data_IF_587509558735
#
_entry.id   IF_587509558735
#
_cell.length_a   1.000
_cell.length_b   1.000
_cell.length_c   1.000
_cell.angle_alpha   90.00
_cell.angle_beta   90.00
_cell.angle_gamma   90.00
#
_symmetry.space_group_name_H-M   'P 1'
#
loop_
_entity.id
_entity.type
_entity.pdbx_description
1 polymer ?
#
# COMPACT_ATOMS: atom_id res chain seq x y z
N UNK A 1 31.90 -9.97 -34.18
CA UNK A 1 31.39 -11.10 -33.72
C UNK A 1 30.38 -10.47 -32.86
N UNK A 2 28.60 -10.56 -33.42
CA UNK A 2 27.97 -9.80 -32.71
C UNK A 2 27.43 -10.70 -31.56
N UNK A 3 27.38 -10.14 -30.17
CA UNK A 3 27.31 -11.17 -28.90
C UNK A 3 25.70 -10.31 -29.63
N UNK A 4 24.92 -11.73 -29.33
CA UNK A 4 23.39 -11.84 -29.39
C UNK A 4 22.87 -11.64 -28.01
N UNK A 5 22.48 -10.26 -27.53
CA UNK A 5 21.43 -9.83 -26.40
C UNK A 5 20.49 -11.03 -25.78
N UNK A 6 21.35 -11.93 -25.19
CA UNK A 6 20.51 -12.65 -23.86
C UNK A 6 19.52 -12.81 -23.77
N UNK A 7 18.08 -13.20 -23.88
CA UNK A 7 17.04 -12.31 -23.43
C UNK A 7 16.98 -12.90 -21.81
N UNK A 8 16.14 -12.38 -20.91
CA UNK A 8 16.11 -12.81 -19.63
C UNK A 8 15.19 -14.23 -19.28
N UNK A 9 13.98 -14.45 -20.43
CA UNK A 9 13.69 -15.77 -20.42
C UNK A 9 15.29 -16.85 -20.24
N UNK A 10 16.03 -16.35 -21.55
CA UNK A 10 17.49 -17.38 -21.66
C UNK A 10 17.92 -17.60 -20.30
N UNK A 11 17.85 -16.82 -19.44
CA UNK A 11 18.61 -16.91 -18.43
C UNK A 11 17.75 -17.38 -16.86
N UNK A 12 16.40 -16.43 -16.92
CA UNK A 12 15.59 -16.95 -15.92
C UNK A 12 14.56 -18.19 -15.61
N UNK A 13 14.52 -18.52 -17.09
CA UNK A 13 13.58 -19.33 -17.72
C UNK A 13 12.02 -18.80 -17.25
N UNK A 14 11.18 -19.22 -18.11
CA UNK A 14 9.96 -19.03 -18.95
C UNK A 14 8.63 -19.28 -17.30
N UNK A 15 9.42 -19.97 -16.70
CA UNK A 15 7.89 -19.82 -15.47
C UNK A 15 8.93 -18.75 -14.12
N UNK A 16 9.64 -18.27 -14.32
CA UNK A 16 10.50 -16.88 -13.63
C UNK A 16 9.58 -15.78 -14.25
N UNK A 17 9.33 -15.59 -15.75
CA UNK A 17 9.52 -14.35 -16.74
C UNK A 17 7.79 -14.51 -16.67
N UNK A 18 7.13 -15.53 -16.78
CA UNK A 18 5.44 -15.48 -16.62
C UNK A 18 5.37 -15.59 -15.18
N UNK A 19 5.86 -15.79 -14.27
CA UNK A 19 5.74 -16.09 -13.12
C UNK A 19 4.09 -14.81 -12.60
N UNK A 20 2.84 -14.88 -11.92
CA UNK A 20 1.93 -14.40 -11.20
C UNK A 20 2.18 -13.22 -10.57
N UNK A 21 3.44 -12.58 -9.98
CA UNK A 21 3.55 -11.48 -9.38
C UNK A 21 3.71 -10.78 -10.00
N UNK A 22 3.66 -10.64 -11.64
CA UNK A 22 4.27 -9.37 -12.73
C UNK A 22 2.46 -8.58 -12.65
N UNK A 23 1.81 -9.49 -12.77
CA UNK A 23 0.20 -8.78 -12.71
C UNK A 23 -0.11 -8.90 -11.74
N UNK A 24 0.33 -9.26 -10.78
CA UNK A 24 -0.73 -8.72 -9.65
C UNK A 24 0.01 -7.52 -9.03
N UNK A 25 1.48 -7.32 -9.05
CA UNK A 25 2.31 -6.02 -9.07
C UNK A 25 1.25 -4.79 -9.96
N UNK A 26 1.40 -5.32 -11.30
CA UNK A 26 0.71 -4.38 -11.96
C UNK A 26 -0.49 -3.70 -11.97
N UNK A 27 -1.72 -4.91 -11.30
CA UNK A 27 -3.23 -4.63 -10.78
C UNK A 27 -2.66 -3.83 -9.29
N UNK A 28 -1.64 -4.06 -8.62
CA UNK A 28 -1.84 -2.97 -7.13
C UNK A 28 -1.30 -1.86 -7.44
N UNK A 29 -0.19 -1.30 -8.76
CA UNK A 29 0.07 -0.33 -8.67
C UNK A 29 -1.23 0.39 -9.68
N UNK A 30 -2.05 -0.19 -10.30
CA UNK A 30 -2.75 0.62 -11.15
C UNK A 30 -4.04 0.90 -9.88
N UNK A 31 -4.56 0.20 -8.80
CA UNK A 31 -5.03 0.46 -7.97
C UNK A 31 -4.83 1.33 -7.23
N UNK A 32 -3.70 1.73 -7.07
CA UNK A 32 -2.60 3.40 -5.86
C UNK A 32 -3.02 3.72 -6.70
N UNK A 33 -2.93 4.23 -8.24
CA UNK A 33 -2.88 5.66 -9.39
C UNK A 33 -4.54 5.81 -9.03
N UNK A 34 -5.50 4.53 -8.95
CA UNK A 34 -6.98 4.95 -9.47
C UNK A 34 -7.34 5.77 -7.96
N UNK A 35 -6.82 5.14 -7.15
CA UNK A 35 -7.17 5.90 -5.49
C UNK A 35 -6.43 7.07 -5.15
N UNK A 36 -5.17 7.59 -6.03
CA UNK A 36 -4.38 8.52 -5.97
C UNK A 36 -5.21 9.68 -6.44
N UNK A 37 -5.76 9.08 -7.54
CA UNK A 37 -6.48 10.69 -8.65
C UNK A 37 -7.77 10.78 -7.89
N UNK A 38 -8.71 9.16 -7.64
CA UNK A 38 -9.83 9.36 -7.10
C UNK A 38 -10.34 10.25 -5.54
N UNK A 39 -8.72 10.67 -4.87
CA UNK A 39 -9.23 11.46 -3.60
C UNK A 39 -8.30 12.46 -3.71
N UNK A 40 -7.73 12.72 -4.36
CA UNK A 40 -7.10 14.20 -5.28
C UNK A 40 -7.80 15.69 -4.63
N UNK A 41 -9.08 15.60 -4.41
CA UNK A 41 -10.16 16.85 -4.10
C UNK A 41 -10.45 16.86 -2.66
N UNK A 42 -10.20 15.70 -2.22
CA UNK A 42 -10.21 15.59 -0.68
C UNK A 42 -9.27 16.51 -0.13
N UNK A 43 -10.15 17.35 0.92
CA UNK A 43 -8.91 18.10 1.85
C UNK A 43 -8.37 17.51 2.79
N UNK A 44 -6.71 17.31 2.94
CA UNK A 44 -6.24 16.57 3.81
C UNK A 44 -6.41 17.92 5.25
N UNK A 45 -7.39 17.90 6.40
CA UNK A 45 -7.65 18.51 7.27
C UNK A 45 -6.27 18.32 8.34
N UNK A 46 -6.01 20.05 8.57
CA UNK A 46 -4.66 19.70 9.65
C UNK A 46 -3.42 20.23 9.16
N UNK A 47 -3.36 20.52 7.50
CA UNK A 47 -2.22 20.70 6.77
C UNK A 47 -2.23 21.99 5.87
N UNK A 48 -1.31 22.61 5.61
CA UNK A 48 -1.49 23.81 4.53
C UNK A 48 -1.48 23.51 2.85
N UNK A 49 -1.81 22.11 3.21
CA UNK A 49 -2.09 21.68 1.41
C UNK A 49 -2.93 22.35 0.77
N UNK A 50 -3.00 22.28 -0.46
CA UNK A 50 -4.60 22.39 -1.18
C UNK A 50 -4.90 21.34 -1.54
N UNK A 51 -4.15 20.14 -1.93
CA UNK A 51 -4.07 18.77 -2.27
C UNK A 51 -4.03 17.89 -1.15
N UNK A 52 -5.18 16.53 -0.93
CA UNK A 52 -5.03 15.87 -0.45
C UNK A 52 -3.17 15.43 -0.43
N UNK A 53 -2.78 15.07 0.90
CA UNK A 53 -1.37 14.59 1.07
C UNK A 53 -1.37 13.22 0.98
N UNK A 54 -2.25 12.77 0.91
CA UNK A 54 -2.45 10.87 0.53
C UNK A 54 -2.11 10.78 -1.20
N UNK A 55 -3.07 11.95 -1.60
CA UNK A 55 -2.59 11.43 -3.26
C UNK A 55 -0.90 11.64 -3.42
N UNK A 56 -0.24 12.51 -3.22
CA UNK A 56 0.98 12.60 -3.67
C UNK A 56 2.01 10.88 -3.23
N UNK A 57 1.24 10.76 -1.65
CA UNK A 57 1.94 8.90 -1.04
C UNK A 57 1.34 7.90 -2.04
N UNK A 58 -0.22 7.67 -2.21
CA UNK A 58 -0.34 6.57 -3.25
C UNK A 58 0.32 6.90 -4.68
N UNK A 59 0.35 7.52 -5.44
CA UNK A 59 1.37 8.20 -6.54
C UNK A 59 2.70 7.55 -6.37
N UNK A 60 3.16 7.84 -4.98
CA UNK A 60 5.03 7.45 -4.72
C UNK A 60 4.71 5.75 -4.53
N UNK A 61 3.55 5.48 -3.46
CA UNK A 61 3.43 4.08 -3.47
C UNK A 61 3.54 3.50 -4.83
N UNK A 62 2.44 3.93 -5.56
CA UNK A 62 2.68 2.98 -7.08
C UNK A 62 3.76 3.06 -8.05
N UNK A 63 4.96 4.01 -7.64
CA UNK A 63 6.25 4.40 -8.06
C UNK A 63 7.32 3.23 -7.45
N UNK A 64 7.08 3.29 -6.79
CA UNK A 64 7.78 2.07 -5.38
C UNK A 64 7.23 1.11 -6.22
N UNK A 65 5.98 0.12 -6.40
CA UNK A 65 5.73 -0.92 -6.60
C UNK A 65 6.36 -1.02 -8.23
N UNK A 66 5.93 -0.41 -9.03
CA UNK A 66 6.85 -0.19 -10.82
C UNK A 66 8.44 -0.54 -10.36
N UNK A 67 8.75 0.05 -9.21
CA UNK A 67 10.29 0.19 -8.95
C UNK A 67 10.34 -1.44 -8.81
N UNK A 68 10.06 -2.28 -7.97
CA UNK A 68 9.77 -3.27 -7.57
C UNK A 68 9.93 -4.14 -9.16
N UNK A 69 8.81 -4.09 -10.02
CA UNK A 69 8.43 -4.70 -11.18
C UNK A 69 10.08 -5.10 -11.82
N UNK A 70 10.38 -3.69 -11.98
CA UNK A 70 11.37 -3.58 -12.82
C UNK A 70 12.74 -4.06 -12.26
N UNK A 71 12.80 -4.42 -11.12
CA UNK A 71 14.39 -4.95 -10.48
C UNK A 71 14.02 -6.69 -10.90
N UNK A 72 12.67 -7.10 -9.96
CA UNK A 72 12.19 -8.49 -10.27
C UNK A 72 12.24 -9.10 -11.58
N UNK A 73 12.33 -8.00 -12.94
CA UNK A 73 12.26 -8.73 -14.11
C UNK A 73 13.84 -8.74 -15.05
N UNK A 74 14.54 -8.18 -13.86
CA UNK A 74 16.15 -8.29 -14.09
C UNK A 74 16.21 -9.45 -12.98
N UNK A 75 15.91 -10.33 -12.25
CA UNK A 75 15.97 -11.47 -11.65
C UNK A 75 17.07 -10.91 -9.90
N UNK A 76 16.87 -9.89 -10.06
CA UNK A 76 17.45 -9.40 -8.50
C UNK A 76 16.25 -9.53 -7.23
N UNK A 77 16.29 -10.33 -6.49
CA UNK A 77 14.78 -11.02 -5.33
C UNK A 77 15.26 -10.03 -4.50
N UNK A 78 16.69 -9.84 -3.99
CA UNK A 78 17.18 -9.21 -3.08
C UNK A 78 16.47 -7.99 -3.18
N UNK A 79 16.98 -7.13 -3.90
CA UNK A 79 16.88 -5.83 -4.28
C UNK A 79 15.47 -4.99 -4.24
N UNK A 80 14.41 -6.30 -4.90
CA UNK A 80 13.22 -5.85 -4.32
C UNK A 80 12.73 -6.19 -3.14
N UNK A 81 13.40 -7.18 -2.52
CA UNK A 81 12.79 -6.79 -0.67
C UNK A 81 13.41 -5.87 -0.24
N UNK A 82 14.06 -5.20 -0.44
CA UNK A 82 14.67 -3.48 -0.31
C UNK A 82 13.63 -2.81 -0.24
N UNK A 83 12.70 -2.72 -1.79
CA UNK A 83 11.82 -2.22 -2.37
C UNK A 83 10.42 -2.19 -1.25
N UNK A 84 10.51 -4.09 -1.13
CA UNK A 84 9.26 -3.73 -0.46
C UNK A 84 9.41 -3.80 0.89
N UNK A 85 10.56 -3.15 1.99
CA UNK A 85 11.00 -2.77 2.94
C UNK A 85 10.39 -1.79 2.70
N UNK A 86 10.69 -0.74 1.66
CA UNK A 86 10.51 1.05 1.42
C UNK A 86 8.89 0.44 1.25
N UNK A 87 8.47 0.26 0.76
CA UNK A 87 6.75 -0.20 0.55
C UNK A 87 6.17 -0.23 2.09
N UNK A 88 6.43 -1.35 2.39
CA UNK A 88 5.99 -1.49 3.80
C UNK A 88 5.78 -0.10 4.82
N UNK A 89 7.60 0.71 4.83
CA UNK A 89 7.07 1.63 6.11
C UNK A 89 6.44 2.79 5.11
N UNK A 90 6.43 3.27 3.87
CA UNK A 90 5.62 4.06 3.38
C UNK A 90 3.64 3.56 3.55
N UNK A 91 3.60 2.53 3.70
CA UNK A 91 2.21 2.29 4.08
C UNK A 91 2.04 3.00 5.75
N UNK A 92 3.04 1.98 6.26
CA UNK A 92 2.79 2.30 7.99
C UNK A 92 2.96 4.03 7.75
N UNK A 93 3.99 4.40 7.42
CA UNK A 93 3.72 5.98 7.12
C UNK A 93 2.29 6.44 7.34
N UNK A 94 1.65 6.28 6.09
CA UNK A 94 0.67 6.68 5.76
C UNK A 94 -0.70 6.43 6.73
N UNK A 95 -0.86 5.51 6.94
CA UNK A 95 -1.32 5.19 8.48
C UNK A 95 -1.56 6.22 9.23
N UNK A 96 -0.33 6.14 9.97
CA UNK A 96 0.03 7.36 10.79
C UNK A 96 0.09 8.60 10.67
N UNK A 97 0.36 9.44 9.74
CA UNK A 97 0.05 10.70 9.18
C UNK A 97 -1.58 10.77 9.23
N UNK A 98 -2.47 9.69 8.56
CA UNK A 98 -3.81 10.31 8.79
C UNK A 98 -4.87 9.52 9.82
N UNK A 99 -4.01 9.07 11.13
CA UNK A 99 -4.64 8.57 12.32
C UNK A 99 -3.79 9.92 13.17
N UNK A 100 -3.14 10.25 12.65
CA UNK A 100 -2.36 12.08 13.96
C UNK A 100 -2.77 13.01 13.22
N UNK A 101 -3.24 13.46 12.40
CA UNK A 101 -4.20 14.06 12.02
C UNK A 101 -5.50 14.10 12.25
N UNK A 102 -5.83 13.45 12.44
CA UNK A 102 -7.54 12.91 12.77
C UNK A 102 -7.79 12.78 14.39
N UNK A 103 -6.66 13.05 15.03
CA UNK A 103 -6.48 12.95 16.51
C UNK A 103 -5.64 14.21 17.00
N UNK A 104 -5.61 15.33 16.20
CA UNK A 104 -4.74 16.53 16.71
C UNK A 104 -5.53 17.26 16.20
N UNK A 105 -5.79 17.10 14.82
CA UNK A 105 -6.92 18.55 14.23
C UNK A 105 -7.69 18.85 15.25
N UNK A 106 -7.95 20.52 15.62
CA UNK A 106 -9.41 20.18 16.31
C UNK A 106 -9.57 22.19 15.67
N UNK A 107 -10.35 22.69 16.54
CA UNK A 107 -10.52 24.02 16.43
C UNK A 107 -9.64 25.36 17.09
N UNK A 108 -9.17 24.20 17.82
CA UNK A 108 -8.13 24.67 18.58
C UNK A 108 -6.69 24.04 17.77
N UNK A 109 -6.13 23.87 16.98
CA UNK A 109 -5.18 23.08 16.23
C UNK A 109 -5.38 23.19 14.53
N UNK A 110 -5.73 23.67 14.16
CA UNK A 110 -6.42 23.94 12.39
C UNK A 110 -4.58 23.58 11.66
N UNK A 111 -3.58 23.49 12.53
CA UNK A 111 -2.38 23.07 11.59
C UNK A 111 -1.36 22.02 12.47
N UNK A 112 -1.52 20.89 12.09
CA UNK A 112 -0.74 19.86 12.72
C UNK A 112 0.34 20.20 12.68
N UNK A 113 1.15 20.90 13.42
CA UNK A 113 3.00 21.03 13.06
C UNK A 113 3.55 20.15 12.97
N UNK A 114 3.53 18.67 13.23
CA UNK A 114 4.46 17.63 13.12
C UNK A 114 4.37 17.35 11.34
N UNK A 115 2.86 17.01 11.54
CA UNK A 115 2.90 16.31 9.88
C UNK A 115 2.93 17.70 8.84
N UNK A 116 2.58 18.95 9.52
CA UNK A 116 2.96 19.87 8.18
C UNK A 116 4.80 20.44 8.00
N UNK A 117 5.37 20.40 9.08
CA UNK A 117 6.53 20.17 9.37
C UNK A 117 7.46 19.23 8.22
N UNK A 118 6.78 18.40 8.38
CA UNK A 118 7.74 16.73 8.01
C UNK A 118 7.33 17.22 6.33
N UNK A 119 6.54 17.68 6.11
CA UNK A 119 5.50 18.14 4.37
C UNK A 119 6.41 19.21 3.96
N UNK A 120 7.22 20.20 4.89
CA UNK A 120 7.58 20.92 4.46
C UNK A 120 8.83 20.67 4.40
N UNK A 121 9.92 19.84 4.50
CA UNK A 121 10.94 19.37 5.24
C UNK A 121 12.03 19.64 6.18
N UNK A 122 11.16 20.61 7.45
CA UNK A 122 11.65 20.78 8.08
C UNK A 122 11.86 20.27 9.93
N UNK A 123 10.77 19.33 9.69
CA UNK A 123 11.20 17.90 10.69
C UNK A 123 11.12 16.80 9.65
N UNK A 124 11.59 15.70 10.59
CA UNK A 124 11.35 14.24 10.04
C UNK A 124 10.54 13.88 10.38
N UNK A 125 9.96 12.54 10.01
CA UNK A 125 8.64 11.59 10.68
C UNK A 125 9.39 10.93 11.40
N UNK A 126 8.62 10.53 12.61
CA UNK A 126 9.13 9.42 13.72
C UNK A 126 9.85 8.42 12.89
N UNK A 127 10.73 7.54 13.90
CA UNK A 127 11.05 5.95 13.41
C UNK A 127 9.93 5.23 13.50
N UNK A 128 10.32 4.10 12.72
CA UNK A 128 9.11 2.95 12.71
C UNK A 128 8.78 2.44 14.03
N UNK A 129 9.53 2.47 14.92
CA UNK A 129 8.87 1.89 16.64
C UNK A 129 7.87 2.55 17.14
N UNK A 130 8.01 4.09 16.70
CA UNK A 130 7.10 4.81 17.39
C UNK A 130 5.75 4.97 16.69
N UNK A 131 6.03 5.02 15.25
CA UNK A 131 4.69 5.03 14.71
C UNK A 131 4.21 3.86 14.74
N UNK A 132 4.57 2.34 14.69
CA UNK A 132 3.80 1.10 15.02
C UNK A 132 3.28 1.11 16.22
N UNK A 133 4.07 1.77 17.12
CA UNK A 133 3.29 2.02 18.75
C UNK A 133 2.03 2.63 18.43
N UNK A 134 2.10 3.63 17.90
CA UNK A 134 1.46 5.14 18.13
C UNK A 134 -0.37 4.48 17.05
N UNK A 135 -0.06 3.54 15.79
CA UNK A 135 -1.08 2.57 15.34
C UNK A 135 -2.09 1.44 16.23
N UNK A 136 -1.21 0.36 16.86
CA UNK A 136 -1.55 -0.03 17.77
C UNK A 136 -2.15 0.00 19.14
N UNK A 137 -1.91 1.01 19.38
CA UNK A 137 -2.72 1.90 20.81
C UNK A 137 -3.55 2.12 20.83
N UNK A 138 -3.93 3.15 19.41
CA UNK A 138 -5.24 3.90 19.23
C UNK A 138 -6.24 3.42 19.44
N UNK A 139 -7.06 3.81 20.18
CA UNK A 139 -8.82 3.20 20.52
C UNK A 139 -9.39 3.10 19.56
N UNK A 140 -9.25 4.02 18.18
CA UNK A 140 -10.22 4.08 16.94
C UNK A 140 -9.96 3.25 16.18
N UNK A 141 -8.54 2.18 16.49
CA UNK A 141 -8.03 1.25 15.62
C UNK A 141 -8.34 -0.37 16.33
N UNK A 142 -8.84 -0.52 17.49
CA UNK A 142 -8.71 -1.62 18.44
C UNK A 142 -9.20 -2.88 17.40
N UNK A 143 -10.95 -2.37 16.63
CA UNK A 143 -11.16 -3.76 16.10
C UNK A 143 -10.61 -3.87 15.22
N UNK A 144 -9.80 -3.24 13.93
CA UNK A 144 -9.53 -3.64 12.90
C UNK A 144 -7.60 -4.28 13.14
N UNK A 145 -7.27 -3.38 13.91
CA UNK A 145 -5.68 -4.12 15.21
C UNK A 145 -6.09 -5.63 15.40
N UNK A 146 -7.05 -5.90 16.40
CA UNK A 146 -7.32 -7.00 16.51
C UNK A 146 -7.08 -8.39 15.39
N UNK A 147 -8.19 -7.88 14.31
CA UNK A 147 -7.82 -8.84 12.96
C UNK A 147 -6.23 -8.66 12.25
N UNK A 148 -5.78 -7.49 12.45
CA UNK A 148 -4.24 -7.58 11.64
C UNK A 148 -3.46 -8.19 12.39
N UNK A 149 -3.46 -8.45 13.94
CA UNK A 149 -2.33 -9.01 14.67
C UNK A 149 -2.84 -10.12 15.06
N UNK A 150 -3.95 -10.87 15.00
CA UNK A 150 -3.76 -12.35 14.98
C UNK A 150 -3.08 -13.46 15.04
N UNK A 151 -1.96 -13.16 14.52
CA UNK A 151 -0.32 -13.66 13.71
C UNK A 151 0.38 -12.86 13.77
N UNK A 152 1.84 -13.73 13.61
CA UNK A 152 2.87 -12.47 13.60
C UNK A 152 3.23 -12.41 11.87
N UNK A 153 2.47 -12.83 11.40
CA UNK A 153 2.65 -12.72 9.36
C UNK A 153 3.38 -10.96 9.32
N UNK A 154 3.19 -10.05 10.05
CA UNK A 154 3.42 -8.73 9.43
C UNK A 154 4.75 -9.09 10.25
N UNK A 155 5.15 -9.38 11.77
CA UNK A 155 6.78 -9.25 11.95
C UNK A 155 7.45 -10.24 11.03
N UNK A 156 7.40 -11.18 10.59
CA UNK A 156 8.11 -12.20 9.80
C UNK A 156 7.99 -11.61 8.35
N UNK A 157 7.02 -10.87 8.15
CA UNK A 157 7.50 -9.82 6.42
C UNK A 157 8.53 -8.70 6.92
N UNK A 158 8.50 -8.12 7.70
CA UNK A 158 9.62 -7.01 8.01
C UNK A 158 11.12 -7.70 8.34
N UNK A 159 10.75 -8.93 9.55
CA UNK A 159 12.37 -9.38 9.19
C UNK A 159 12.82 -10.23 8.35
N UNK A 160 11.90 -10.71 7.37
CA UNK A 160 12.29 -11.10 5.66
C UNK A 160 13.04 -9.93 5.11
N UNK A 161 12.43 -8.56 5.02
CA UNK A 161 12.72 -7.66 4.30
C UNK A 161 14.08 -7.28 4.97
N UNK A 162 14.28 -6.77 6.51
CA UNK A 162 15.30 -6.60 6.50
C UNK A 162 16.64 -7.94 6.48
N UNK A 163 16.57 -8.86 6.66
CA UNK A 163 17.57 -10.30 6.08
C UNK A 163 17.73 -10.23 5.13
N UNK A 164 17.27 -9.97 4.11
CA UNK A 164 17.16 -9.49 2.33
C UNK A 164 18.53 -7.99 2.27
N UNK A 165 17.95 -6.77 3.11
CA UNK A 165 18.68 -5.48 2.96
C UNK A 165 19.82 -5.38 3.28
N UNK A 166 19.92 -6.80 4.56
CA UNK A 166 21.08 -6.82 5.10
C UNK A 166 22.35 -7.43 4.91
N UNK A 167 21.69 -8.09 3.45
CA UNK A 167 22.34 -9.33 3.54
C UNK A 167 22.74 -10.15 4.91
N UNK A 168 21.99 -10.90 5.92
CA UNK A 168 21.98 -11.09 6.62
C UNK A 168 22.57 -12.90 6.66
N UNK A 169 22.05 -13.67 5.90
CA UNK A 169 22.71 -14.81 4.78
C UNK A 169 22.91 -14.95 3.77
N UNK A 170 24.08 -15.55 3.16
CA UNK A 170 24.56 -15.76 2.19
C UNK A 170 24.09 -15.91 0.86
N UNK A 171 22.52 -16.70 1.24
CA UNK A 171 21.59 -17.23 0.28
C UNK A 171 21.14 -15.84 -0.39
N UNK A 172 20.85 -14.78 0.37
CA UNK A 172 20.33 -13.46 0.12
C UNK A 172 21.24 -12.97 -1.22
N UNK A 173 22.76 -13.35 -0.58
CA UNK A 173 23.14 -12.24 -2.20
C UNK A 173 23.34 -13.08 -3.20
N UNK A 174 22.91 -14.33 -3.24
CA UNK A 174 22.40 -15.33 -4.38
C UNK A 174 21.39 -14.68 -4.94
N UNK A 175 20.56 -14.68 -4.21
CA UNK A 175 19.08 -14.05 -4.45
C UNK A 175 19.46 -12.85 -5.79
N UNK A 176 20.45 -11.75 -5.43
CA UNK A 176 20.57 -10.73 -6.58
C UNK A 176 21.10 -11.09 -7.63
N UNK A 177 22.13 -12.30 -7.75
CA UNK A 177 22.92 -12.82 -8.69
C UNK A 177 21.79 -13.55 -9.81
N UNK A 178 21.64 -12.26 -10.88
CA UNK A 178 20.75 -13.16 -12.06
C UNK A 178 21.55 -13.80 -12.99
N UNK A 179 22.83 -14.35 -12.94
CA UNK A 179 23.90 -14.88 -13.69
C UNK A 179 23.97 -16.25 -13.19
N UNK A 180 23.58 -16.52 -11.69
CA UNK A 180 23.78 -17.91 -11.52
C UNK A 180 22.40 -18.87 -11.58
N UNK A 181 22.11 -20.17 -12.25
CA UNK A 181 20.94 -21.07 -12.16
C UNK A 181 20.78 -20.79 -10.02
N UNK A 182 19.81 -20.70 -9.75
CA UNK A 182 19.26 -20.65 -8.67
C UNK A 182 17.89 -21.12 -8.21
N UNK A 183 17.59 -22.75 -8.20
CA UNK A 183 16.57 -23.86 -8.23
C UNK A 183 15.37 -23.01 -7.23
N UNK A 184 15.63 -22.10 -6.29
CA UNK A 184 14.57 -21.57 -5.36
C UNK A 184 13.94 -20.36 -5.89
N UNK A 185 14.22 -19.93 -7.04
CA UNK A 185 13.95 -18.09 -7.03
C UNK A 185 12.08 -18.41 -7.76
N UNK A 186 11.97 -19.58 -8.32
CA UNK A 186 10.09 -19.62 -8.00
C UNK A 186 9.41 -19.22 -6.54
N UNK A 187 10.04 -20.35 -5.96
CA UNK A 187 9.65 -20.59 -4.44
C UNK A 187 9.51 -18.58 -3.71
N UNK A 188 11.13 -18.47 -3.93
CA UNK A 188 11.30 -16.44 -3.64
C UNK A 188 10.15 -15.96 -4.21
N UNK A 189 9.67 -15.86 -5.68
CA UNK A 189 8.88 -15.05 -6.34
C UNK A 189 7.23 -15.33 -5.41
N UNK A 190 7.25 -16.67 -4.97
CA UNK A 190 5.59 -16.66 -4.23
C UNK A 190 5.56 -16.53 -2.97
N UNK A 191 6.62 -16.83 -2.52
CA UNK A 191 7.24 -16.10 -0.86
C UNK A 191 7.12 -14.58 -1.23
N UNK A 192 7.62 -13.78 -1.78
CA UNK A 192 7.19 -12.44 -2.42
C UNK A 192 5.81 -11.89 -2.48
N UNK A 193 5.20 -12.63 -3.32
CA UNK A 193 4.23 -12.65 -4.24
C UNK A 193 2.98 -12.08 -2.38
N UNK A 194 3.03 -13.04 -1.68
CA UNK A 194 2.29 -13.39 -0.76
C UNK A 194 2.75 -12.04 0.35
N UNK A 195 4.28 -11.72 0.75
CA UNK A 195 4.29 -10.88 1.33
C UNK A 195 3.91 -9.32 0.99
N UNK A 196 3.70 -8.56 0.06
CA UNK A 196 3.20 -7.72 -0.71
C UNK A 196 1.56 -7.81 -0.94
N UNK A 197 0.62 -9.32 -1.16
CA UNK A 197 -0.30 -9.18 -0.84
C UNK A 197 -0.49 -8.63 0.48
N UNK A 198 0.06 -9.28 1.47
CA UNK A 198 -0.27 -8.96 2.74
C UNK A 198 0.02 -7.61 3.69
N UNK A 199 0.73 -7.01 2.99
CA UNK A 199 1.01 -5.51 2.79
C UNK A 199 -0.36 -4.60 2.53
N UNK A 200 -0.70 -4.69 1.06
CA UNK A 200 -1.15 -4.06 0.17
C UNK A 200 -3.12 -4.65 1.56
N UNK A 201 -3.58 -6.05 1.37
CA UNK A 201 -4.23 -6.23 3.05
C UNK A 201 -4.49 -4.96 3.58
N UNK A 202 -3.49 -5.20 4.44
CA UNK A 202 -3.05 -4.05 5.62
C UNK A 202 -3.29 -3.01 5.58
N UNK A 203 -2.89 -2.57 3.90
CA UNK A 203 -2.88 -0.62 3.89
C UNK A 203 -4.22 -0.13 3.84
N UNK A 204 -4.62 -1.02 2.54
CA UNK A 204 -6.08 -0.85 2.48
C UNK A 204 -6.91 -1.09 3.67
N UNK A 205 -7.19 -2.28 4.45
CA UNK A 205 -8.28 -2.43 5.90
C UNK A 205 -7.79 -1.12 6.52
N UNK A 206 -6.69 -0.39 6.85
CA UNK A 206 -6.60 0.62 7.58
C UNK A 206 -6.97 2.34 6.95
N UNK A 207 -6.53 2.40 5.75
CA UNK A 207 -7.27 3.45 5.12
C UNK A 207 -8.87 3.26 4.89
N UNK A 208 -9.27 2.46 4.27
CA UNK A 208 -10.44 2.19 4.35
C UNK A 208 -11.31 2.28 5.93
N UNK A 209 -10.55 2.00 6.81
CA UNK A 209 -11.37 2.46 8.32
C UNK A 209 -11.16 3.49 8.49
N UNK A 210 -9.95 4.72 8.55
CA UNK A 210 -10.01 5.79 8.18
C UNK A 210 -10.91 6.45 7.73
N UNK A 211 -10.90 6.46 6.85
CA UNK A 211 -11.02 7.20 5.64
C UNK A 211 -12.22 6.88 4.92
N UNK A 212 -13.31 6.37 5.27
CA UNK A 212 -14.22 5.72 4.25
C UNK A 212 -14.49 6.01 3.28
N UNK A 213 -14.59 7.80 2.96
CA UNK A 213 -15.15 8.30 2.22
C UNK A 213 -13.78 8.38 0.72
N UNK A 214 -12.45 7.95 1.03
CA UNK A 214 -11.96 7.25 0.15
C UNK A 214 -12.71 6.33 -0.80
N UNK A 215 -13.43 5.46 -0.40
CA UNK A 215 -14.20 4.42 -0.99
C UNK A 215 -15.21 5.13 -2.17
N UNK A 216 -14.96 6.53 -1.84
CA UNK A 216 -16.50 7.20 -2.71
C UNK A 216 -16.28 7.11 -3.92
N UNK A 217 -17.52 7.05 -5.24
CA UNK A 217 -17.49 7.05 -6.01
C UNK A 217 -17.45 8.64 -6.70
N UNK A 218 -16.99 8.89 -7.81
CA UNK A 218 -16.86 9.99 -8.27
C UNK A 218 -18.23 10.49 -8.69
N UNK A 219 -18.96 9.86 -8.93
CA UNK A 219 -20.50 10.35 -9.52
C UNK A 219 -21.31 11.64 -8.66
N UNK A 220 -21.28 11.48 -7.43
CA UNK A 220 -21.49 12.48 -6.37
C UNK A 220 -20.72 13.99 -7.02
N UNK A 221 -19.55 14.00 -6.93
CA UNK A 221 -18.66 15.23 -6.92
C UNK A 221 -18.05 15.58 -8.18
N UNK A 222 -18.29 14.84 -9.62
CA UNK A 222 -18.99 14.61 -10.66
C UNK A 222 -19.93 16.08 -11.24
N UNK A 223 -20.86 15.43 -10.58
CA UNK A 223 -22.10 15.80 -10.54
C UNK A 223 -22.19 17.71 -10.01
N UNK A 224 -21.90 17.32 -9.09
CA UNK A 224 -21.58 19.25 -7.86
C UNK A 224 -20.54 19.62 -8.81
N UNK A 225 -19.51 19.15 -9.51
CA UNK A 225 -18.80 19.90 -10.39
C UNK A 225 -19.21 20.67 -11.55
N UNK A 226 -20.04 19.63 -12.30
CA UNK A 226 -21.06 20.39 -13.52
C UNK A 226 -22.22 21.10 -13.61
N UNK A 227 -22.48 21.45 -11.97
CA UNK A 227 -23.77 22.04 -11.70
C UNK A 227 -24.98 21.10 -11.21
N UNK A 228 -25.19 20.16 -11.63
CA UNK A 228 -26.14 19.32 -11.46
C UNK A 228 -26.47 19.19 -9.80
N UNK A 229 -27.71 18.57 -9.57
CA UNK A 229 -28.28 17.81 -8.65
C UNK A 229 -27.54 16.41 -8.55
N UNK A 230 -26.69 15.79 -7.82
CA UNK A 230 -26.30 14.60 -7.46
C UNK A 230 -27.44 14.00 -6.78
N UNK A 231 -27.74 12.50 -7.22
CA UNK A 231 -28.40 11.34 -7.35
C UNK A 231 -28.48 11.15 -5.42
N UNK A 232 -29.77 11.68 -4.77
CA UNK A 232 -29.81 10.68 -3.41
C UNK A 232 -29.28 9.29 -2.98
N UNK A 233 -28.44 9.54 -2.40
CA UNK A 233 -27.60 8.97 -1.92
C UNK A 233 -26.14 8.42 -2.57
N UNK A 234 -26.14 8.88 -3.50
CA UNK A 234 -24.85 8.68 -4.51
C UNK A 234 -23.72 9.04 -3.45
N UNK A 235 -23.76 9.76 -2.40
CA UNK A 235 -22.44 10.03 -1.77
C UNK A 235 -22.21 8.28 -0.92
N UNK A 236 -22.88 7.89 -1.34
CA UNK A 236 -22.24 6.47 -0.10
C UNK A 236 -22.00 5.33 -1.63
N UNK A 237 -22.09 5.90 -2.96
CA UNK A 237 -21.57 4.26 -3.71
C UNK A 237 -19.97 4.27 -3.55
N UNK A 238 -19.52 3.30 -4.05
CA UNK A 238 -18.45 3.00 -3.63
C UNK A 238 -17.99 2.89 -5.13
N UNK A 239 -16.52 3.32 -5.42
CA UNK A 239 -15.68 3.59 -6.76
C UNK A 239 -15.42 2.15 -6.81
N UNK A 240 -15.92 1.74 -8.56
CA UNK A 240 -15.68 0.49 -9.00
C UNK A 240 -14.69 -0.44 -8.99
N UNK A 241 -13.37 0.50 -8.98
CA UNK A 241 -12.15 -0.09 -8.47
C UNK A 241 -11.69 0.13 -7.19
N UNK A 242 -12.57 0.34 -6.11
CA UNK A 242 -12.28 0.09 -4.53
C UNK A 242 -13.21 -1.58 -4.60
N UNK A 243 -14.56 -1.25 -5.13
CA UNK A 243 -15.57 -2.77 -5.03
C UNK A 243 -14.57 -3.81 -5.77
N UNK A 244 -14.33 -3.64 -6.93
CA UNK A 244 -13.07 -4.77 -7.35
C UNK A 244 -12.52 -5.76 -6.79
N UNK A 245 -11.41 -4.55 -6.28
CA UNK A 245 -10.51 -4.44 -4.61
C UNK A 245 -10.91 -5.39 -3.56
N UNK A 246 -11.83 -5.19 -3.12
CA UNK A 246 -13.13 -5.83 -2.06
C UNK A 246 -13.27 -6.94 -2.25
N UNK A 247 -14.03 -7.63 -3.25
CA UNK A 247 -14.62 -8.54 -4.04
C UNK A 247 -13.51 -9.51 -4.52
N UNK A 248 -12.42 -9.19 -4.75
CA UNK A 248 -11.67 -9.96 -5.33
C UNK A 248 -10.44 -10.49 -4.24
N UNK A 249 -10.00 -9.59 -3.52
CA UNK A 249 -9.07 -9.94 -2.37
C UNK A 249 -9.42 -9.97 -1.47
N UNK A 250 -9.94 -8.56 -0.65
CA UNK A 250 -10.72 -8.42 0.91
C UNK A 250 -10.91 -9.71 1.05
N UNK A 251 -12.42 -10.09 1.05
CA UNK A 251 -13.33 -10.98 0.80
C UNK A 251 -12.78 -12.31 0.79
N UNK A 252 -12.11 -12.43 -0.32
CA UNK A 252 -11.24 -13.97 -0.58
C UNK A 252 -10.14 -14.38 0.51
N UNK A 253 -9.96 -13.04 0.59
CA UNK A 253 -8.42 -13.58 1.44
C UNK A 253 -8.53 -13.25 3.57
N UNK A 254 -9.56 -12.45 3.53
CA UNK A 254 -9.30 -12.09 4.54
C UNK A 254 -11.18 -11.61 4.78
N UNK A 255 -12.10 -12.02 5.17
CA UNK A 255 -13.38 -12.03 4.88
C UNK A 255 -13.63 -11.89 6.69
N UNK A 256 -13.22 -12.25 7.37
CA UNK A 256 -13.01 -11.06 8.50
C UNK A 256 -12.85 -9.61 8.79
N UNK A 257 -11.57 -9.46 7.83
CA UNK A 257 -11.18 -7.66 7.53
C UNK A 257 -12.29 -7.08 6.86
N UNK A 258 -13.14 -8.26 5.83
CA UNK A 258 -14.28 -7.48 4.80
C UNK A 258 -15.55 -7.12 5.84
N UNK A 259 -15.54 -8.20 6.59
CA UNK A 259 -17.12 -7.95 7.95
C UNK A 259 -16.92 -6.94 8.64
N UNK A 260 -15.71 -6.32 8.64
CA UNK A 260 -15.12 -5.34 9.97
C UNK A 260 -15.73 -3.92 9.01
N UNK A 261 -14.88 -4.01 7.67
CA UNK A 261 -14.86 -2.63 6.90
C UNK A 261 -16.54 -1.90 6.85
N UNK A 262 -17.06 -3.18 6.47
CA UNK A 262 -18.71 -3.51 6.23
C UNK A 262 -19.72 -2.96 7.11
N UNK A 263 -18.92 -2.96 8.89
CA UNK A 263 -20.00 -2.88 10.11
C UNK A 263 -19.22 -1.00 10.89
N UNK A 264 -18.05 -0.70 9.90
CA UNK A 264 -17.15 0.45 10.50
C UNK A 264 -17.64 1.55 9.74
N UNK A 265 -18.23 1.19 8.20
CA UNK A 265 -18.74 2.40 7.46
C UNK A 265 -20.29 2.18 7.15
N UNK A 266 -20.67 3.44 6.24
CA UNK A 266 -21.46 4.31 5.54
C UNK A 266 -21.73 4.19 4.22
N UNK A 267 -20.33 3.47 3.22
CA UNK A 267 -20.13 3.33 2.54
C UNK A 267 -21.01 2.00 2.05
N UNK A 268 -21.28 1.86 0.96
CA UNK A 268 -22.00 0.44 0.06
C UNK A 268 -21.29 0.23 -0.29
N UNK A 269 -20.44 -0.85 0.56
CA UNK A 269 -19.60 -1.81 0.35
C UNK A 269 -20.54 -3.56 0.19
N UNK A 270 -21.20 -3.76 -1.30
CA UNK A 270 -21.46 -4.88 -1.39
C UNK A 270 -20.41 -6.21 -0.55
#
# INVERSE_FOLDING_TARGET
MKIEEIKPEDRLGKEYTEHSIFEQLKYYSGFYDSLSFSIMRWSSMGTKAILNLDTYTYSSIKGTINSITEILSKGRINDAYALLRKYYDSTIINVYTNLYLMDNFSIDNFIVEKIDNWRQGTDTIPEYRVISKYIKESPKLVSINNLLNVDDRYKKIRDRCNNNTHYNFYSNILLNDNQIHNPNRIKWLNVFSKDIEAIFIQHIAYVFYLNEHYMMSSDYIDCLDIGMQPEEGSQYWVASFVQEVFDKIIKIKRNDIAEELRKSTTMQLM
#
